data_IF_973591045642
#
_entry.id   IF_973591045642
#
_cell.length_a   1.000
_cell.length_b   1.000
_cell.length_c   1.000
_cell.angle_alpha   90.00
_cell.angle_beta   90.00
_cell.angle_gamma   90.00
#
_symmetry.space_group_name_H-M   'P 1'
#
loop_
_entity.id
_entity.type
_entity.pdbx_description
1 polymer ?
#
# COMPACT_ATOMS: atom_id res chain seq x y z
N UNK A 1 -11.02 -9.14 9.92
CA UNK A 1 -11.30 -9.22 8.64
C UNK A 1 -13.18 -9.65 8.66
N UNK A 2 -13.20 -11.23 9.00
CA UNK A 2 -14.24 -11.17 9.06
C UNK A 2 -15.68 -10.62 10.12
N UNK A 3 -15.22 -10.29 11.12
CA UNK A 3 -15.69 -9.53 12.88
C UNK A 3 -16.71 -8.05 11.82
N UNK A 4 -15.16 -7.64 10.80
CA UNK A 4 -16.16 -6.13 10.60
C UNK A 4 -17.07 -6.51 9.88
N UNK A 5 -17.06 -7.58 8.41
CA UNK A 5 -17.95 -7.88 7.76
C UNK A 5 -19.36 -8.37 7.93
N UNK A 6 -19.22 -9.35 9.41
CA UNK A 6 -20.61 -9.57 10.33
C UNK A 6 -21.26 -8.45 10.43
N UNK A 7 -20.29 -7.40 11.53
CA UNK A 7 -21.00 -6.39 11.86
C UNK A 7 -21.63 -5.12 10.98
N UNK A 8 -20.80 -5.22 9.94
CA UNK A 8 -21.55 -4.10 8.69
C UNK A 8 -22.83 -4.83 7.71
N UNK A 9 -22.56 -6.01 7.67
CA UNK A 9 -23.74 -6.72 7.02
C UNK A 9 -25.01 -7.21 8.57
N UNK A 10 -25.26 -6.86 9.52
CA UNK A 10 -25.54 -7.15 10.63
C UNK A 10 -26.71 -5.49 10.37
N UNK A 11 -25.64 -4.57 10.77
CA UNK A 11 -25.98 -2.93 10.53
C UNK A 11 -26.88 -2.42 9.24
N UNK A 12 -26.85 -3.55 8.15
CA UNK A 12 -27.35 -3.41 6.70
C UNK A 12 -28.66 -3.53 6.72
N UNK A 13 -28.74 -4.99 7.26
CA UNK A 13 -29.88 -5.80 7.66
C UNK A 13 -31.36 -4.63 8.63
N UNK A 14 -30.90 -4.48 9.38
CA UNK A 14 -31.66 -3.05 10.44
C UNK A 14 -31.85 -1.69 9.45
N UNK A 15 -31.41 -1.52 8.69
CA UNK A 15 -31.81 -0.03 7.62
C UNK A 15 -32.77 -0.75 6.75
N UNK A 16 -33.89 -1.05 6.99
CA UNK A 16 -34.92 -1.75 5.74
C UNK A 16 -35.22 0.07 5.21
N UNK A 17 -35.77 -0.32 3.72
CA UNK A 17 -35.95 0.92 3.14
C UNK A 17 -36.78 1.60 3.69
N UNK A 18 -36.30 3.37 4.22
CA UNK A 18 -37.40 4.05 4.82
C UNK A 18 -38.95 4.01 3.87
N UNK A 19 -39.89 4.14 4.94
CA UNK A 19 -41.02 4.05 4.32
C UNK A 19 -41.41 5.38 3.71
N UNK A 20 -42.59 5.78 2.84
CA UNK A 20 -42.33 7.11 2.18
C UNK A 20 -43.40 8.24 3.34
N UNK A 21 -43.64 7.33 4.41
CA UNK A 21 -43.87 8.15 5.45
C UNK A 21 -42.74 9.13 6.68
N UNK A 22 -41.53 8.50 6.48
CA UNK A 22 -40.33 8.67 6.68
C UNK A 22 -39.55 10.04 6.18
N UNK A 23 -39.64 10.34 4.78
CA UNK A 23 -39.02 11.41 3.70
C UNK A 23 -39.11 12.85 4.76
N UNK A 24 -39.59 13.11 5.04
CA UNK A 24 -39.30 14.51 6.35
C UNK A 24 -38.45 14.56 6.88
N UNK A 25 -37.80 13.76 7.44
CA UNK A 25 -36.53 13.41 8.09
C UNK A 25 -35.33 13.21 7.45
N UNK A 26 -34.71 14.18 6.49
CA UNK A 26 -33.85 13.83 5.85
C UNK A 26 -32.40 14.65 6.65
N UNK A 27 -32.28 14.45 7.83
CA UNK A 27 -31.11 14.49 8.31
C UNK A 27 -29.83 13.42 7.63
N UNK A 28 -29.08 13.78 7.23
CA UNK A 28 -28.02 12.94 6.52
C UNK A 28 -27.78 11.90 7.40
N UNK A 29 -28.50 10.32 7.30
CA UNK A 29 -28.11 9.84 7.35
C UNK A 29 -27.06 8.40 7.47
N UNK A 30 -26.24 8.14 8.17
CA UNK A 30 -24.97 8.37 8.40
C UNK A 30 -25.00 6.85 7.75
N UNK A 31 -24.26 6.49 6.41
CA UNK A 31 -23.78 5.19 6.26
C UNK A 31 -23.55 4.38 7.03
N UNK A 32 -23.80 2.85 6.97
CA UNK A 32 -23.74 1.79 7.98
C UNK A 32 -21.89 1.91 8.25
N UNK A 33 -21.40 1.70 7.21
CA UNK A 33 -19.70 1.97 7.22
C UNK A 33 -19.10 3.23 8.08
N UNK A 34 -19.80 4.20 7.82
CA UNK A 34 -19.66 5.44 8.47
C UNK A 34 -19.75 5.31 10.02
N UNK A 35 -20.67 4.59 10.44
CA UNK A 35 -21.74 4.67 11.85
C UNK A 35 -20.07 3.42 12.41
N UNK A 36 -19.78 2.32 12.05
CA UNK A 36 -18.68 1.56 12.32
C UNK A 36 -17.48 2.24 12.13
N UNK A 37 -17.27 3.19 11.66
CA UNK A 37 -15.83 3.78 11.78
C UNK A 37 -15.94 4.92 12.79
N UNK A 38 -16.61 5.32 13.32
CA UNK A 38 -16.66 5.96 14.15
C UNK A 38 -17.00 5.34 15.44
N UNK A 39 -17.27 4.54 15.51
CA UNK A 39 -17.60 3.56 16.60
C UNK A 39 -16.56 2.84 17.17
N UNK A 40 -15.64 2.86 15.81
CA UNK A 40 -14.25 2.02 16.42
C UNK A 40 -13.06 2.60 16.30
N UNK A 41 -13.39 4.22 16.07
CA UNK A 41 -12.31 5.06 15.61
C UNK A 41 -11.26 4.92 14.75
N UNK A 42 -11.81 4.39 13.67
CA UNK A 42 -10.94 3.89 12.56
C UNK A 42 -11.76 4.82 11.20
N UNK A 43 -10.62 4.89 10.01
CA UNK A 43 -11.39 5.41 9.01
C UNK A 43 -12.37 4.53 8.11
N UNK A 44 -13.13 5.31 7.69
CA UNK A 44 -14.17 4.17 6.51
C UNK A 44 -13.35 3.63 5.64
N UNK A 45 -12.31 4.21 4.89
CA UNK A 45 -11.65 3.51 4.05
C UNK A 45 -10.62 2.35 4.77
N UNK A 46 -9.92 2.41 6.31
CA UNK A 46 -9.74 0.99 6.61
C UNK A 46 -10.45 0.40 6.91
N UNK A 47 -11.95 0.28 7.87
CA UNK A 47 -12.91 -0.31 7.09
C UNK A 47 -13.10 -1.12 6.41
N UNK A 48 -13.19 -0.53 5.15
CA UNK A 48 -13.80 -1.26 3.90
C UNK A 48 -11.98 -1.89 3.13
N UNK A 49 -10.99 -1.46 3.75
CA UNK A 49 -9.77 -2.33 3.68
C UNK A 49 -9.85 -3.76 4.55
N UNK A 50 -10.07 -3.62 5.95
CA UNK A 50 -10.27 -4.78 5.99
C UNK A 50 -11.15 -5.82 6.08
N UNK A 51 -12.24 -5.54 5.23
CA UNK A 51 -13.37 -5.90 4.96
C UNK A 51 -13.33 -6.83 3.88
N UNK A 52 -12.43 -6.36 2.67
CA UNK A 52 -11.63 -6.76 1.58
C UNK A 52 -10.79 -7.76 1.32
N UNK A 53 -10.19 -7.68 2.61
CA UNK A 53 -9.19 -9.05 3.14
C UNK A 53 -10.38 -10.55 3.18
N UNK A 54 -11.62 -10.63 3.30
CA UNK A 54 -12.02 -11.34 3.54
C UNK A 54 -12.68 -12.52 1.83
N UNK A 55 -12.57 -11.40 1.16
CA UNK A 55 -12.20 -11.55 -0.74
C UNK A 55 -10.68 -12.58 -0.76
N UNK A 56 -9.85 -12.30 0.16
CA UNK A 56 -8.77 -13.59 0.02
C UNK A 56 -9.22 -15.47 0.16
N UNK A 57 -8.75 -15.83 -0.23
CA UNK A 57 -8.40 -17.83 -0.24
C UNK A 57 -7.85 -17.31 1.30
N UNK A 58 -8.30 -18.76 2.05
CA UNK A 58 -7.80 -19.04 3.53
C UNK A 58 -6.09 -19.34 3.72
N UNK A 59 -5.27 -19.62 2.88
CA UNK A 59 -4.02 -19.82 3.15
C UNK A 59 -3.77 -18.38 2.73
N UNK A 60 -3.86 -17.57 1.80
CA UNK A 60 -3.42 -16.03 1.60
C UNK A 60 -4.05 -15.34 3.47
N UNK A 61 -5.12 -15.43 3.40
CA UNK A 61 -5.46 -15.07 4.75
C UNK A 61 -4.62 -15.48 6.41
N UNK A 62 -4.27 -16.80 6.05
CA UNK A 62 -3.35 -17.18 7.09
C UNK A 62 -2.35 -16.48 7.11
N UNK A 63 -1.70 -16.25 5.94
CA UNK A 63 -0.47 -15.66 5.78
C UNK A 63 -0.13 -14.36 6.08
N UNK A 64 -1.57 -13.36 6.03
CA UNK A 64 -1.76 -12.14 6.56
C UNK A 64 -1.66 -12.06 8.13
N UNK A 65 -2.37 -13.15 8.53
CA UNK A 65 -2.80 -13.16 10.28
C UNK A 65 -0.77 -13.80 10.63
N UNK A 66 -0.13 -14.35 9.88
CA UNK A 66 1.24 -15.01 10.48
C UNK A 66 2.12 -13.86 10.24
N UNK A 67 1.58 -12.62 9.50
CA UNK A 67 2.70 -11.71 9.26
C UNK A 67 3.76 -12.00 8.17
N UNK A 68 3.41 -13.20 7.39
CA UNK A 68 3.88 -13.47 6.63
C UNK A 68 3.65 -12.49 5.49
N UNK A 69 2.78 -12.02 4.89
CA UNK A 69 2.26 -11.02 3.95
C UNK A 69 1.47 -9.83 5.03
N UNK A 70 2.19 -8.82 4.34
CA UNK A 70 1.85 -7.41 4.71
C UNK A 70 0.39 -7.16 4.66
N UNK A 71 -0.22 -5.92 5.11
CA UNK A 71 -1.50 -5.97 5.61
C UNK A 71 -1.93 -4.85 3.67
N UNK A 72 -1.06 -3.91 3.71
CA UNK A 72 -0.82 -3.67 1.92
C UNK A 72 -1.10 -4.34 1.05
N UNK A 73 0.19 -4.88 1.01
CA UNK A 73 -0.05 -6.35 -0.65
C UNK A 73 -1.57 -6.73 0.15
N UNK A 74 -1.67 -7.33 0.83
CA UNK A 74 -2.81 -8.24 0.87
C UNK A 74 -3.92 -7.59 0.70
N UNK A 75 -4.07 -6.45 0.52
CA UNK A 75 -5.29 -5.79 -0.28
C UNK A 75 -5.81 -5.42 -1.52
N UNK A 76 -4.04 -5.29 -2.00
CA UNK A 76 -4.06 -5.14 -3.38
C UNK A 76 -4.22 -6.67 -4.13
N UNK A 77 -3.75 -7.94 -3.58
CA UNK A 77 -4.16 -9.20 -3.66
C UNK A 77 -5.49 -9.92 -3.52
N UNK A 78 -6.32 -9.34 -2.56
CA UNK A 78 -7.77 -9.15 -2.72
C UNK A 78 -8.61 -9.08 -3.62
N UNK A 79 -7.99 -8.11 -4.79
CA UNK A 79 -8.72 -8.04 -5.93
C UNK A 79 -8.21 -8.75 -7.37
N UNK A 80 -7.30 -10.13 -7.22
CA UNK A 80 -7.48 -11.20 -8.06
C UNK A 80 -8.13 -12.01 -7.66
N UNK A 81 -9.32 -13.02 -8.43
CA UNK A 81 -10.05 -13.74 -8.56
C UNK A 81 -9.39 -15.12 -7.86
N UNK A 82 -10.19 -16.09 -7.51
CA UNK A 82 -9.33 -17.38 -7.03
C UNK A 82 -8.98 -18.02 -7.33
N UNK A 83 -8.81 -18.19 -8.90
CA UNK A 83 -7.58 -18.82 -9.54
C UNK A 83 -6.46 -18.11 -9.33
N UNK A 84 -6.76 -16.89 -9.74
CA UNK A 84 -5.19 -15.82 -9.68
C UNK A 84 -4.67 -15.99 -8.83
N UNK A 85 -5.59 -15.85 -7.50
CA UNK A 85 -4.57 -15.96 -6.03
C UNK A 85 -3.92 -17.27 -5.95
N UNK A 86 -4.29 -18.60 -6.34
CA UNK A 86 -3.44 -19.52 -6.44
C UNK A 86 -2.61 -20.09 -6.75
N UNK A 87 -2.69 -19.70 -8.33
CA UNK A 87 -1.16 -18.90 -9.28
C UNK A 87 -0.17 -18.55 -8.24
N UNK A 88 -1.15 -16.93 -7.70
CA UNK A 88 0.14 -16.42 -6.83
C UNK A 88 0.96 -17.12 -5.65
N UNK A 89 -0.11 -18.09 -5.20
CA UNK A 89 0.60 -18.81 -4.29
C UNK A 89 1.65 -19.68 -4.55
N UNK A 90 1.41 -20.63 -5.29
CA UNK A 90 2.44 -21.19 -6.22
C UNK A 90 3.63 -20.40 -6.47
N UNK A 91 3.30 -18.84 -7.14
CA UNK A 91 4.64 -18.38 -7.41
C UNK A 91 5.62 -17.71 -6.25
N UNK A 92 4.79 -17.53 -5.28
CA UNK A 92 5.31 -16.97 -3.93
C UNK A 92 5.99 -17.92 -3.54
N UNK A 93 5.56 -19.31 -3.53
CA UNK A 93 6.31 -20.82 -2.68
C UNK A 93 7.41 -20.92 -3.52
N UNK A 94 7.66 -20.42 -4.51
CA UNK A 94 8.57 -21.27 -5.62
C UNK A 94 9.67 -20.15 -5.39
N UNK A 95 9.12 -18.90 -5.55
CA UNK A 95 10.23 -18.01 -5.29
C UNK A 95 10.75 -17.47 -3.89
N UNK A 96 10.21 -18.19 -3.04
CA UNK A 96 10.43 -18.02 -1.40
C UNK A 96 10.33 -16.32 -1.21
N UNK A 97 9.40 -16.22 -1.55
CA UNK A 97 9.05 -14.43 -2.10
C UNK A 97 8.11 -14.05 -1.24
N UNK A 98 8.15 -13.40 0.06
CA UNK A 98 6.60 -12.01 0.22
C UNK A 98 6.51 -11.17 -0.46
N UNK A 99 5.65 -10.81 -1.32
CA UNK A 99 5.22 -9.50 -1.84
C UNK A 99 5.37 -7.87 -1.56
N UNK A 100 6.07 -7.52 -1.67
CA UNK A 100 5.84 -5.51 -1.69
C UNK A 100 4.92 -5.40 -2.26
N UNK A 101 4.61 -3.99 -1.79
CA UNK A 101 3.13 -3.46 -2.39
C UNK A 101 3.25 -3.39 -3.83
N UNK A 102 4.62 -3.22 -4.07
CA UNK A 102 4.46 -2.56 -5.51
C UNK A 102 4.26 -3.58 -6.38
N UNK A 103 4.85 -5.15 -6.11
CA UNK A 103 4.42 -6.01 -6.81
C UNK A 103 3.05 -6.61 -6.94
N UNK A 104 2.24 -6.55 -5.53
CA UNK A 104 1.34 -6.62 -5.66
C UNK A 104 0.35 -6.22 -6.16
N UNK A 105 0.60 -4.51 -6.29
CA UNK A 105 -0.46 -3.40 -7.05
C UNK A 105 -0.16 -3.82 -8.90
N UNK A 106 1.30 -4.47 -9.52
CA UNK A 106 1.56 -4.64 -10.26
C UNK A 106 1.12 -6.09 -10.99
N UNK A 107 0.45 -6.78 -9.98
CA UNK A 107 -0.09 -8.38 -10.25
C UNK A 107 -2.03 -8.07 -10.10
N UNK A 108 -1.99 -7.26 -9.51
CA UNK A 108 -3.62 -6.64 -9.19
C UNK A 108 -3.98 -5.83 -11.16
N UNK A 109 -2.91 -4.84 -11.26
CA UNK A 109 -2.95 -4.25 -12.94
C UNK A 109 -2.74 -5.44 -13.65
N UNK A 110 -2.25 -6.05 -14.05
CA UNK A 110 -2.60 -7.23 -14.61
C UNK A 110 -3.47 -8.27 -14.82
N UNK A 111 -3.89 -8.38 -13.41
CA UNK A 111 -5.37 -8.98 -13.22
C UNK A 111 -6.63 -8.04 -13.67
N UNK A 112 -6.49 -7.23 -13.96
CA UNK A 112 -7.51 -5.94 -13.99
C UNK A 112 -7.55 -5.71 -15.46
N UNK A 113 -6.21 -5.96 -16.31
CA UNK A 113 -6.25 -6.33 -17.76
C UNK A 113 -6.32 -7.48 -18.39
N UNK A 114 -6.61 -8.65 -17.74
CA UNK A 114 -6.66 -9.73 -18.29
C UNK A 114 -5.42 -10.43 -18.43
N UNK A 115 -4.19 -9.95 -18.48
CA UNK A 115 -3.23 -10.59 -18.92
C UNK A 115 -2.17 -11.46 -17.41
N UNK A 116 -2.97 -11.86 -16.16
CA UNK A 116 -2.50 -12.45 -15.43
C UNK A 116 -2.23 -13.91 -15.96
N UNK A 117 -0.62 -14.23 -15.50
CA UNK A 117 -0.66 -15.81 -15.30
C UNK A 117 0.47 -16.00 -14.56
N UNK A 118 0.66 -17.58 -14.07
CA UNK A 118 1.79 -18.42 -13.25
C UNK A 118 2.91 -17.61 -13.44
N UNK A 119 2.85 -17.57 -14.97
CA UNK A 119 4.51 -17.33 -15.59
C UNK A 119 4.86 -15.73 -15.20
N UNK A 120 4.08 -14.79 -15.49
CA UNK A 120 4.08 -13.41 -15.54
C UNK A 120 3.90 -13.09 -13.34
N UNK A 121 3.48 -13.82 -12.72
CA UNK A 121 3.42 -13.89 -11.12
C UNK A 121 4.97 -14.01 -10.73
N UNK A 122 5.20 -15.36 -11.42
CA UNK A 122 6.73 -15.90 -10.67
C UNK A 122 8.02 -15.16 -11.34
N UNK A 123 7.41 -14.33 -12.37
CA UNK A 123 8.61 -13.14 -13.14
C UNK A 123 8.77 -12.33 -11.88
N UNK A 124 7.06 -11.26 -11.41
CA UNK A 124 7.26 -10.76 -10.56
C UNK A 124 7.93 -10.28 -9.71
N UNK A 125 7.43 -11.81 -9.24
CA UNK A 125 8.17 -12.44 -7.72
C UNK A 125 9.57 -12.41 -7.54
N UNK A 126 9.87 -13.00 -9.04
CA UNK A 126 11.46 -13.47 -8.73
C UNK A 126 12.08 -11.47 -9.05
N UNK A 127 11.53 -10.50 -9.52
CA UNK A 127 12.04 -9.12 -9.14
C UNK A 127 12.70 -8.96 -8.12
N UNK A 128 14.07 -8.62 -8.09
CA UNK A 128 14.59 -7.70 -7.05
C UNK A 128 13.86 -7.07 -6.40
N UNK A 129 12.97 -7.05 -5.25
CA UNK A 129 12.41 -5.41 -4.66
C UNK A 129 13.85 -4.90 -4.93
N UNK A 130 13.17 -3.48 -5.41
CA UNK A 130 13.82 -2.44 -5.42
C UNK A 130 13.63 -2.18 -4.71
N UNK A 131 15.69 -1.96 -4.05
CA UNK A 131 16.15 -2.21 -2.60
C UNK A 131 15.41 -0.49 -2.16
N UNK A 132 15.27 -0.49 -0.90
CA UNK A 132 15.02 1.45 -0.47
C UNK A 132 15.74 1.90 -1.26
N UNK A 133 15.72 2.67 -2.03
CA UNK A 133 16.85 3.36 -2.57
C UNK A 133 17.35 4.09 -1.66
N UNK A 134 18.97 3.96 -1.33
CA UNK A 134 19.76 4.22 -0.09
C UNK A 134 19.44 6.35 -0.45
N UNK A 135 18.27 6.47 -0.43
CA UNK A 135 17.48 7.71 0.16
C UNK A 135 18.01 8.59 1.16
N UNK A 136 19.15 9.52 0.98
CA UNK A 136 19.56 10.28 2.53
C UNK A 136 18.30 11.59 2.05
N UNK A 137 17.49 11.36 3.44
CA UNK A 137 16.68 13.02 3.25
C UNK A 137 17.36 13.30 4.10
N UNK A 138 17.33 15.16 3.99
CA UNK A 138 18.08 16.03 4.74
C UNK A 138 16.41 16.80 4.81
N UNK A 139 16.33 17.09 5.77
CA UNK A 139 14.92 17.91 6.26
C UNK A 139 15.57 19.06 5.83
N UNK A 140 14.05 20.19 5.33
CA UNK A 140 14.56 21.72 5.00
C UNK A 140 14.85 22.84 5.89
N UNK A 141 14.46 22.28 7.08
CA UNK A 141 15.17 23.09 8.50
C UNK A 141 16.41 23.01 8.59
N UNK A 142 17.39 21.41 8.46
CA UNK A 142 18.62 21.50 8.47
C UNK A 142 19.88 22.59 7.39
N UNK A 143 19.00 22.22 5.91
CA UNK A 143 19.56 22.85 4.57
C UNK A 143 19.25 24.24 4.99
N UNK A 144 18.33 24.76 5.70
CA UNK A 144 18.55 26.19 5.65
C UNK A 144 18.85 26.92 6.60
N UNK A 145 19.98 26.02 7.43
CA UNK A 145 21.02 26.95 8.50
C UNK A 145 22.43 27.10 7.15
N UNK A 146 22.42 26.39 5.82
CA UNK A 146 23.12 26.49 5.64
C UNK A 146 23.44 27.55 4.29
N UNK A 147 21.70 27.32 3.84
CA UNK A 147 21.59 28.19 2.46
C UNK A 147 20.54 29.69 3.01
N UNK A 148 20.61 30.74 2.20
CA UNK A 148 20.33 31.52 2.27
C UNK A 148 18.50 31.52 2.18
N UNK A 149 17.68 31.95 2.53
CA UNK A 149 16.18 31.89 2.40
C UNK A 149 15.73 31.88 0.46
N UNK A 150 16.37 32.54 0.09
CA UNK A 150 15.88 32.72 -1.61
C UNK A 150 16.66 31.90 -2.55
N UNK A 151 16.96 30.58 -2.14
CA UNK A 151 17.50 29.10 -2.58
C UNK A 151 16.22 28.32 -2.64
N UNK A 152 15.95 28.28 -3.78
CA UNK A 152 14.92 27.11 -4.34
C UNK A 152 15.24 25.81 -3.82
N UNK A 153 14.55 24.64 -3.50
CA UNK A 153 14.84 23.48 -3.16
C UNK A 153 16.45 22.65 -4.14
N UNK A 154 15.86 22.87 -5.36
CA UNK A 154 16.49 22.60 -6.80
C UNK A 154 17.81 23.43 -6.52
N UNK A 155 17.97 24.47 -6.58
CA UNK A 155 19.31 24.90 -6.42
C UNK A 155 20.14 24.61 -5.39
N UNK A 156 19.77 24.20 -4.37
CA UNK A 156 20.07 23.93 -2.83
C UNK A 156 21.12 22.28 -3.18
N UNK A 157 20.04 21.41 -4.10
CA UNK A 157 20.59 20.22 -4.49
C UNK A 157 21.63 20.81 -5.39
N UNK A 158 21.52 21.41 -6.17
CA UNK A 158 22.73 21.33 -7.24
C UNK A 158 24.24 22.21 -6.92
N UNK A 159 24.12 22.42 -5.38
CA UNK A 159 25.26 23.39 -4.87
C UNK A 159 25.92 22.32 -3.94
N UNK A 160 24.98 21.60 -3.14
CA UNK A 160 25.15 20.15 -2.47
C UNK A 160 25.85 19.06 -3.59
N UNK A 161 25.88 19.05 -4.23
CA UNK A 161 25.96 18.43 -5.62
C UNK A 161 27.58 18.57 -6.00
N UNK A 162 27.72 19.57 -6.58
CA UNK A 162 29.04 20.34 -6.60
C UNK A 162 29.84 20.47 -5.70
N UNK A 163 29.71 20.41 -4.01
CA UNK A 163 30.74 20.64 -2.76
C UNK A 163 30.90 18.86 -3.11
N UNK A 164 29.89 18.08 -3.07
CA UNK A 164 30.51 16.40 -3.31
C UNK A 164 31.74 16.51 -4.59
N UNK A 165 30.66 16.39 -5.76
CA UNK A 165 32.00 16.43 -6.33
C UNK A 165 33.44 17.16 -6.15
N UNK A 166 33.34 17.97 -5.56
CA UNK A 166 34.61 19.01 -5.30
C UNK A 166 35.12 18.36 -4.27
N UNK A 167 34.48 17.67 -2.86
CA UNK A 167 34.77 17.56 -1.99
C UNK A 167 35.54 15.31 -2.92
N UNK A 168 34.52 14.88 -3.70
CA UNK A 168 35.22 13.69 -4.24
C UNK A 168 36.42 13.61 -4.53
N UNK A 169 37.05 14.70 -5.80
CA UNK A 169 38.19 14.51 -6.71
C UNK A 169 39.19 15.72 -5.67
N UNK A 170 39.20 16.25 -4.38
CA UNK A 170 39.92 16.46 -3.28
C UNK A 170 40.55 14.92 -2.65
N UNK A 171 39.63 14.24 -2.37
CA UNK A 171 40.21 12.85 -2.00
C UNK A 171 40.68 12.00 -3.08
N UNK A 172 40.63 11.71 -4.20
CA UNK A 172 41.38 11.29 -5.52
C UNK A 172 42.52 11.80 -5.14
N UNK A 173 43.02 13.00 -5.12
CA UNK A 173 44.44 13.63 -5.20
C UNK A 173 45.41 13.20 -3.88
N UNK A 174 44.25 13.18 -2.30
CA UNK A 174 45.04 12.51 -1.57
C UNK A 174 45.48 11.30 -1.52
N UNK A 175 45.01 10.36 -1.70
CA UNK A 175 44.95 9.28 -1.86
C UNK A 175 45.83 8.77 -3.15
N UNK A 176 46.46 9.68 -4.16
CA UNK A 176 47.39 9.42 -5.65
C UNK A 176 49.23 10.22 -4.68
N UNK A 177 49.07 10.66 -3.46
CA UNK A 177 49.97 10.93 -2.81
C UNK A 177 50.35 10.03 -1.97
#
# INVERSE_FOLDING_TARGET
AFAYKMKLDAMRRTSGRPSKENVSQIGTQKRSDQIMAEELGESRNQIQRFIRLTNLVPELLDMVDEKKISFNPAVELSYLDESQQRDFLEAMEDTQNAPSLSQAQQLKKMAQQGEFSYEKAFDVMGQEKKSEKDTVTIKNETLRKYFPRSYTPKQMEEKIIQLLDAWQKKQQRRNER
#
